data_IF_214729823345
#
_entry.id   IF_214729823345
#
_cell.length_a   1.000
_cell.length_b   1.000
_cell.length_c   1.000
_cell.angle_alpha   90.00
_cell.angle_beta   90.00
_cell.angle_gamma   90.00
#
_symmetry.space_group_name_H-M   'P 1'
#
loop_
_entity.id
_entity.type
_entity.pdbx_description
1 polymer ?
#
# COMPACT_ATOMS: atom_id res chain seq x y z
N UNK A 1 4.32 -61.42 48.01
CA UNK A 1 5.13 -60.44 48.32
C UNK A 1 4.60 -59.49 47.31
N UNK A 2 3.85 -57.86 48.07
CA UNK A 2 3.14 -56.98 47.07
C UNK A 2 4.01 -56.53 45.74
N UNK A 3 3.56 -56.39 44.65
CA UNK A 3 4.02 -55.57 43.73
C UNK A 3 3.42 -54.01 43.92
N UNK A 4 4.68 -53.33 43.83
CA UNK A 4 3.97 -52.02 43.28
C UNK A 4 4.43 -51.50 42.21
N UNK A 5 3.04 -50.78 41.56
CA UNK A 5 3.21 -50.15 40.57
C UNK A 5 3.36 -48.67 40.63
N UNK A 6 4.87 -48.44 39.89
CA UNK A 6 4.94 -46.72 39.65
C UNK A 6 4.59 -46.25 38.71
N UNK A 7 3.65 -45.73 38.82
CA UNK A 7 3.46 -44.64 37.48
C UNK A 7 4.28 -43.65 36.96
N UNK A 8 5.39 -43.64 35.93
CA UNK A 8 5.64 -42.24 35.37
C UNK A 8 5.39 -40.94 34.91
N UNK A 9 4.75 -40.33 35.73
CA UNK A 9 4.29 -39.13 34.87
C UNK A 9 5.66 -38.25 33.92
N UNK A 10 5.47 -38.37 32.61
CA UNK A 10 6.31 -37.31 32.41
C UNK A 10 6.06 -36.39 31.95
N UNK A 11 6.31 -34.87 32.84
CA UNK A 11 5.66 -33.82 32.48
C UNK A 11 6.67 -33.34 31.34
N UNK A 12 5.85 -32.83 29.88
CA UNK A 12 6.66 -32.31 28.61
C UNK A 12 6.62 -30.64 29.14
N UNK A 13 7.50 -29.97 29.53
CA UNK A 13 7.29 -28.59 29.57
C UNK A 13 7.37 -28.25 28.01
N UNK A 14 6.50 -27.60 27.48
CA UNK A 14 6.20 -26.66 26.14
C UNK A 14 6.71 -25.67 26.40
N UNK A 15 7.74 -25.26 26.03
CA UNK A 15 8.77 -24.09 26.11
C UNK A 15 8.06 -23.31 25.16
N UNK A 16 7.48 -22.23 25.39
CA UNK A 16 7.43 -21.28 24.30
C UNK A 16 7.94 -20.21 23.47
N UNK A 17 8.69 -20.46 22.66
CA UNK A 17 8.95 -19.69 22.13
C UNK A 17 9.12 -18.52 21.49
N UNK A 18 9.18 -17.34 22.46
CA UNK A 18 8.43 -16.30 22.14
C UNK A 18 9.14 -15.60 20.07
N UNK A 19 8.57 -16.02 19.63
CA UNK A 19 9.09 -15.62 18.60
C UNK A 19 9.11 -13.79 18.36
N UNK A 20 10.28 -13.13 17.95
CA UNK A 20 11.12 -11.90 17.72
C UNK A 20 10.13 -11.07 16.86
N UNK A 21 9.54 -10.26 17.13
CA UNK A 21 8.73 -9.39 16.19
C UNK A 21 9.79 -9.05 15.15
N UNK A 22 9.61 -9.45 13.59
CA UNK A 22 10.15 -8.95 12.49
C UNK A 22 10.66 -7.42 12.56
N UNK A 23 11.79 -7.17 12.22
CA UNK A 23 11.82 -6.07 11.79
C UNK A 23 11.15 -4.93 10.54
N UNK A 24 10.61 -4.07 11.34
CA UNK A 24 10.14 -3.04 10.07
C UNK A 24 10.48 -1.70 10.05
N UNK A 25 11.78 -1.21 10.29
CA UNK A 25 12.75 -0.49 9.76
C UNK A 25 12.73 0.21 11.27
N UNK A 26 13.43 1.37 11.51
CA UNK A 26 14.15 2.78 12.01
C UNK A 26 13.65 3.66 12.71
N UNK A 27 12.59 3.90 13.60
CA UNK A 27 11.76 4.76 13.91
C UNK A 27 11.80 4.84 15.49
N UNK A 28 11.97 6.21 15.73
CA UNK A 28 11.91 6.69 17.15
C UNK A 28 11.16 8.03 17.43
N UNK A 29 9.85 7.76 17.34
CA UNK A 29 9.01 9.19 16.86
C UNK A 29 9.04 10.01 18.63
N UNK A 30 9.49 11.38 18.48
CA UNK A 30 10.07 11.73 19.74
C UNK A 30 8.59 12.43 20.60
N UNK A 31 8.25 11.72 21.17
CA UNK A 31 6.99 12.25 22.60
C UNK A 31 6.86 12.95 23.31
N UNK A 32 5.55 13.45 24.11
CA UNK A 32 5.63 13.80 25.54
C UNK A 32 5.16 12.68 26.30
N UNK A 33 4.64 11.98 25.55
CA UNK A 33 3.53 10.87 25.66
C UNK A 33 4.80 10.03 27.28
N UNK A 34 4.00 9.41 27.72
CA UNK A 34 4.50 8.45 29.14
C UNK A 34 5.56 7.73 28.32
N UNK A 35 6.95 7.27 29.03
CA UNK A 35 7.85 6.52 28.42
C UNK A 35 7.28 4.95 28.40
N UNK A 36 6.72 4.77 29.19
CA UNK A 36 5.86 3.41 29.35
C UNK A 36 5.17 3.06 27.71
N UNK A 37 4.74 4.14 26.88
CA UNK A 37 4.12 3.62 25.55
C UNK A 37 4.79 3.71 24.72
N UNK A 38 5.91 4.56 24.70
CA UNK A 38 7.01 5.02 23.66
C UNK A 38 6.99 3.87 22.60
N UNK A 39 7.28 2.29 23.11
CA UNK A 39 7.88 1.58 22.55
C UNK A 39 6.34 1.06 21.27
N UNK A 40 5.06 1.28 22.09
CA UNK A 40 3.68 1.35 21.37
C UNK A 40 3.64 2.22 19.88
N UNK A 41 4.16 3.40 20.56
CA UNK A 41 4.07 4.60 19.69
C UNK A 41 5.12 4.26 18.42
N UNK A 42 6.71 3.83 18.43
CA UNK A 42 7.66 4.18 17.82
C UNK A 42 7.31 2.54 16.40
N UNK A 43 6.39 1.45 17.27
CA UNK A 43 5.66 0.58 16.27
C UNK A 43 4.74 1.05 15.65
N UNK A 44 3.81 1.96 16.27
CA UNK A 44 2.77 2.27 15.30
C UNK A 44 3.10 3.33 14.34
N UNK A 45 4.10 4.13 14.23
CA UNK A 45 4.37 4.81 13.67
C UNK A 45 5.34 4.32 12.42
N UNK A 46 6.29 3.11 12.55
CA UNK A 46 7.01 2.15 11.88
C UNK A 46 6.07 1.43 10.85
N UNK A 47 4.74 0.99 11.49
CA UNK A 47 3.59 0.62 10.69
C UNK A 47 2.82 1.24 10.04
N UNK A 48 2.20 2.44 10.21
CA UNK A 48 1.76 3.40 8.92
C UNK A 48 2.88 3.42 8.37
N UNK A 49 3.78 3.79 8.49
CA UNK A 49 4.65 4.29 7.39
C UNK A 49 5.01 2.59 6.25
N UNK A 50 4.91 1.65 6.78
CA UNK A 50 4.66 0.07 6.09
C UNK A 50 3.29 0.30 5.45
N UNK A 51 2.11 0.91 5.94
CA UNK A 51 1.12 0.46 5.22
C UNK A 51 0.07 -0.36 6.18
N UNK A 52 0.60 -0.50 7.24
CA UNK A 52 -0.11 -2.18 7.66
C UNK A 52 -1.12 -1.15 9.10
N UNK A 53 -2.27 -1.30 8.47
CA UNK A 53 -3.08 -0.02 8.96
C UNK A 53 -4.10 -0.64 9.83
N UNK A 54 -4.03 -2.32 9.97
CA UNK A 54 -4.89 -2.35 11.04
C UNK A 54 -4.02 -2.92 12.13
N UNK A 55 -2.53 -2.87 12.38
CA UNK A 55 -1.72 -3.19 12.89
C UNK A 55 -1.35 -1.81 13.72
N UNK A 56 -1.07 -0.98 12.83
CA UNK A 56 -0.90 0.19 13.45
C UNK A 56 -2.48 0.90 14.65
N UNK A 57 -3.23 0.83 13.75
CA UNK A 57 -4.27 1.30 15.22
C UNK A 57 -4.13 0.62 15.95
N UNK A 58 -4.12 -0.91 16.04
CA UNK A 58 -4.13 -1.34 17.62
C UNK A 58 -2.48 -1.44 18.22
N UNK A 59 -1.62 -1.06 17.74
CA UNK A 59 -0.22 -0.46 18.70
C UNK A 59 -0.82 0.91 18.81
N UNK A 60 -1.46 1.93 18.52
CA UNK A 60 -1.68 2.94 18.95
C UNK A 60 -3.13 3.11 20.26
N UNK A 61 -4.08 1.91 19.86
CA UNK A 61 -5.06 1.52 21.00
C UNK A 61 -4.58 0.89 22.35
N UNK A 62 -3.20 0.50 22.19
CA UNK A 62 -2.62 -0.81 22.71
C UNK A 62 -1.59 1.32 23.86
N UNK A 63 -1.75 1.79 22.90
CA UNK A 63 -0.98 3.18 23.68
C UNK A 63 -1.75 3.93 24.89
N UNK A 64 -2.91 4.27 24.11
CA UNK A 64 -3.58 5.55 24.34
C UNK A 64 -4.33 4.41 25.71
N UNK A 65 -4.60 3.35 25.49
CA UNK A 65 -5.71 2.51 26.71
C UNK A 65 -4.24 2.66 28.17
N UNK A 66 -3.20 2.83 27.79
CA UNK A 66 -2.02 3.32 29.37
C UNK A 66 -1.92 4.61 29.19
N UNK A 67 -1.85 5.75 28.51
CA UNK A 67 -1.91 6.55 28.45
C UNK A 67 -2.76 6.92 27.49
N UNK A 68 -4.15 7.50 28.66
CA UNK A 68 -5.28 8.07 28.22
C UNK A 68 -5.10 9.60 27.67
N UNK A 69 -4.48 10.49 28.03
CA UNK A 69 -4.16 11.72 27.73
C UNK A 69 -3.15 11.80 26.58
N UNK A 70 -2.42 11.18 26.22
CA UNK A 70 -1.67 11.00 24.90
C UNK A 70 -1.92 10.82 23.72
N UNK A 71 -2.10 12.45 23.82
CA UNK A 71 -2.52 12.99 21.85
C UNK A 71 -2.09 12.80 20.48
N UNK A 72 -0.71 11.83 20.56
CA UNK A 72 -0.03 11.56 19.33
C UNK A 72 -0.72 9.95 19.47
N UNK A 73 -1.23 9.63 20.74
CA UNK A 73 -1.67 8.03 20.65
C UNK A 73 -2.95 8.05 19.89
N UNK A 74 -3.71 9.20 20.08
CA UNK A 74 -4.86 9.23 19.67
C UNK A 74 -5.09 10.09 18.03
N UNK A 75 -4.11 10.82 18.00
CA UNK A 75 -3.65 11.18 16.04
C UNK A 75 -3.34 10.11 15.15
N UNK A 76 -2.59 8.94 15.98
CA UNK A 76 -2.02 7.45 15.28
C UNK A 76 -3.06 6.50 15.02
N UNK A 77 -4.28 6.71 15.94
CA UNK A 77 -5.61 6.08 15.73
C UNK A 77 -6.17 6.59 14.42
N UNK A 78 -6.19 7.82 14.40
CA UNK A 78 -6.96 8.84 13.63
C UNK A 78 -6.24 8.37 11.99
N UNK A 79 -4.80 8.72 12.12
CA UNK A 79 -3.75 7.87 10.70
C UNK A 79 -3.97 6.84 10.43
N UNK A 80 -4.42 5.67 11.02
CA UNK A 80 -4.65 4.02 10.83
C UNK A 80 -5.91 4.21 9.86
N UNK A 81 -6.55 5.51 9.89
CA UNK A 81 -8.21 5.02 9.43
C UNK A 81 -7.78 5.68 8.17
N UNK A 82 -6.54 6.28 7.96
CA UNK A 82 -7.01 7.28 6.62
C UNK A 82 -6.21 6.91 5.47
N UNK A 83 -6.13 5.34 5.35
CA UNK A 83 -5.51 4.83 3.68
C UNK A 83 -4.68 5.60 3.12
N UNK A 84 -3.79 6.06 3.65
CA UNK A 84 -3.39 7.36 3.24
C UNK A 84 -2.86 7.83 1.69
N UNK A 85 -3.85 8.40 1.18
CA UNK A 85 -3.92 8.94 -0.35
C UNK A 85 -3.93 8.20 -1.52
N UNK A 86 -5.00 7.19 -1.38
CA UNK A 86 -4.89 5.93 -2.43
C UNK A 86 -6.18 5.31 -2.63
N UNK A 87 -6.93 5.87 -1.30
CA UNK A 87 -8.41 4.97 -1.76
C UNK A 87 -9.59 5.99 -0.99
N UNK A 88 -9.23 7.07 0.07
CA UNK A 88 -10.01 7.89 0.67
C UNK A 88 -10.57 7.24 2.21
N UNK A 89 -10.77 8.00 3.19
CA UNK A 89 -11.88 7.13 4.20
C UNK A 89 -13.00 7.11 3.40
N UNK A 90 -13.81 6.30 3.68
CA UNK A 90 -15.61 6.12 3.87
C UNK A 90 -15.92 6.93 4.82
N UNK A 91 -17.42 7.13 5.10
CA UNK A 91 -17.63 8.41 5.86
C UNK A 91 -17.51 8.35 7.34
N UNK A 92 -17.63 6.69 7.50
CA UNK A 92 -17.27 6.33 8.90
C UNK A 92 -16.26 6.44 9.57
N UNK A 93 -15.31 6.21 8.90
CA UNK A 93 -13.82 6.08 8.61
C UNK A 93 -13.43 7.64 9.02
N UNK A 94 -13.68 8.47 8.47
CA UNK A 94 -14.00 10.03 8.32
C UNK A 94 -14.52 10.34 9.84
N UNK A 95 -15.56 9.95 10.35
CA UNK A 95 -16.54 10.28 11.37
C UNK A 95 -15.99 9.53 12.92
N UNK A 96 -15.29 8.63 12.63
CA UNK A 96 -14.28 8.16 13.87
C UNK A 96 -12.63 8.56 13.58
N UNK A 97 -11.82 9.10 13.07
CA UNK A 97 -10.92 10.05 12.58
C UNK A 97 -10.96 11.54 13.62
N UNK A 98 -12.39 11.94 13.22
CA UNK A 98 -13.04 13.27 13.64
C UNK A 98 -12.91 12.69 15.72
N UNK A 99 -13.76 11.99 15.91
CA UNK A 99 -13.30 11.21 17.27
C UNK A 99 -12.16 11.42 17.94
N UNK A 100 -11.13 10.45 17.48
CA UNK A 100 -10.13 10.28 17.70
C UNK A 100 -9.17 11.97 17.73
N UNK A 101 -9.01 12.65 16.09
CA UNK A 101 -8.39 13.69 16.89
C UNK A 101 -9.22 15.31 17.56
N UNK A 102 -10.62 14.83 17.96
CA UNK A 102 -10.69 15.56 18.95
C UNK A 102 -10.67 15.16 20.65
N UNK A 103 -10.27 13.50 20.95
CA UNK A 103 -9.36 13.02 22.00
C UNK A 103 -8.00 13.80 21.81
N UNK A 104 -7.26 13.28 20.80
CA UNK A 104 -5.88 14.24 20.84
C UNK A 104 -6.17 15.71 20.86
N UNK A 105 -6.78 16.60 20.47
CA UNK A 105 -6.62 17.60 20.88
C UNK A 105 -7.03 18.22 22.15
N UNK A 106 -7.72 17.39 23.01
CA UNK A 106 -8.04 17.52 24.54
C UNK A 106 -6.72 16.82 25.21
N UNK A 107 -5.93 15.98 24.76
CA UNK A 107 -5.18 15.27 25.35
C UNK A 107 -3.78 16.47 25.72
N UNK A 108 -2.13 15.83 26.13
CA UNK A 108 -1.30 16.74 26.39
C UNK A 108 -0.50 17.00 25.61
N UNK A 109 0.13 17.35 24.84
CA UNK A 109 1.55 17.07 23.38
C UNK A 109 2.11 18.39 23.69
N UNK A 110 3.27 18.42 22.77
CA UNK A 110 4.21 19.61 22.64
C UNK A 110 3.84 20.46 21.11
N UNK A 111 4.00 21.67 21.53
CA UNK A 111 3.71 21.96 19.67
C UNK A 111 3.98 21.45 18.81
N UNK A 112 5.12 20.03 18.50
CA UNK A 112 5.50 19.64 17.36
C UNK A 112 4.59 18.63 17.30
N UNK A 113 3.80 18.18 17.98
CA UNK A 113 2.68 17.06 18.05
C UNK A 113 1.70 17.17 17.91
N UNK A 114 1.10 18.75 18.21
CA UNK A 114 0.46 19.54 18.02
C UNK A 114 0.32 19.99 16.52
N UNK A 115 1.37 20.07 15.73
CA UNK A 115 1.55 20.33 14.11
C UNK A 115 0.83 18.75 13.66
N UNK A 116 1.27 17.56 13.74
CA UNK A 116 0.75 16.33 13.13
C UNK A 116 -0.63 16.92 13.08
N UNK A 117 -1.23 16.29 14.35
CA UNK A 117 -2.47 17.68 15.07
C UNK A 117 -3.28 17.94 13.81
N UNK A 118 -3.06 19.25 13.82
CA UNK A 118 -3.37 20.36 12.89
C UNK A 118 -3.50 19.62 11.29
N UNK A 119 -2.37 19.19 11.05
CA UNK A 119 -2.46 18.83 9.62
C UNK A 119 -3.64 18.01 9.54
N UNK A 120 -3.58 16.43 10.35
CA UNK A 120 -4.66 15.60 10.15
C UNK A 120 -5.88 16.04 10.30
N UNK A 121 -6.29 17.08 11.09
CA UNK A 121 -7.39 17.61 11.11
C UNK A 121 -7.87 18.56 10.17
N UNK A 122 -6.80 19.33 9.11
CA UNK A 122 -7.45 19.86 7.87
C UNK A 122 -7.64 18.64 6.60
N UNK A 123 -7.05 17.70 6.83
CA UNK A 123 -7.29 16.50 6.24
C UNK A 123 -9.09 15.99 6.36
N UNK A 124 -9.64 15.30 7.70
CA UNK A 124 -10.36 15.03 8.62
C UNK A 124 -11.75 15.69 8.48
N UNK A 125 -11.26 17.09 8.71
CA UNK A 125 -12.71 18.11 9.53
C UNK A 125 -14.06 17.87 8.88
N UNK A 126 -14.55 18.08 9.37
CA UNK A 126 -16.51 18.25 8.66
C UNK A 126 -16.05 19.36 7.81
N UNK A 127 -16.14 19.31 6.58
CA UNK A 127 -16.46 20.77 5.40
C UNK A 127 -17.57 20.08 4.18
N UNK A 128 -18.45 20.60 4.16
CA UNK A 128 -19.62 19.66 2.97
C UNK A 128 -18.74 20.85 1.47
N UNK A 129 -18.29 21.71 1.69
CA UNK A 129 -18.15 22.55 0.66
C UNK A 129 -17.02 21.73 0.26
N UNK A 130 -15.76 21.39 0.94
CA UNK A 130 -14.09 20.90 0.17
C UNK A 130 -14.53 19.83 -0.90
N UNK A 131 -13.57 19.56 -1.71
CA UNK A 131 -13.22 18.56 -2.17
C UNK A 131 -11.87 17.83 -1.28
N UNK A 132 -12.08 16.13 -1.85
CA UNK A 132 -10.73 15.39 -1.34
C UNK A 132 -9.87 16.03 -1.32
N UNK A 133 -9.11 16.84 -2.68
CA UNK A 133 -8.10 17.49 -3.32
C UNK A 133 -7.79 18.80 -2.54
N UNK A 134 -9.11 19.32 -2.07
CA UNK A 134 -9.15 20.38 -1.44
C UNK A 134 -8.17 19.92 0.43
N UNK A 135 -8.54 18.61 0.89
CA UNK A 135 -8.56 18.57 2.41
C UNK A 135 -6.78 18.09 2.24
N UNK A 136 -6.69 17.45 0.93
CA UNK A 136 -5.62 17.44 0.94
C UNK A 136 -3.93 17.73 0.96
N UNK A 137 -4.56 18.85 0.19
CA UNK A 137 -3.86 20.06 0.29
C UNK A 137 -3.30 20.97 1.06
N UNK A 138 -4.58 21.28 2.19
CA UNK A 138 -4.50 21.98 3.18
C UNK A 138 -3.46 21.08 4.53
N UNK A 139 -3.70 19.70 3.97
CA UNK A 139 -2.87 18.44 4.85
C UNK A 139 -1.54 18.52 4.68
N UNK A 140 -0.88 18.92 3.24
CA UNK A 140 0.16 19.04 2.87
C UNK A 140 1.07 20.35 3.23
N UNK A 141 -0.03 21.28 3.29
CA UNK A 141 0.55 22.73 3.73
C UNK A 141 0.46 22.56 4.89
N UNK A 142 0.18 22.09 5.91
CA UNK A 142 0.34 21.68 6.98
C UNK A 142 1.89 21.14 7.82
N UNK A 143 1.62 19.92 6.93
CA UNK A 143 2.94 19.11 7.18
C UNK A 143 3.95 20.11 6.53
N UNK A 144 4.15 20.65 5.75
CA UNK A 144 5.11 21.39 4.80
C UNK A 144 5.68 22.48 6.05
N UNK A 145 4.49 23.18 7.09
CA UNK A 145 5.07 24.01 7.82
C UNK A 145 5.82 23.19 9.23
N UNK A 146 5.44 22.10 9.27
CA UNK A 146 5.96 21.50 10.27
C UNK A 146 7.16 21.48 10.36
N UNK A 147 7.38 20.23 8.87
CA UNK A 147 8.55 20.01 8.68
C UNK A 147 9.03 21.30 8.15
N UNK A 148 8.95 22.96 8.37
CA UNK A 148 9.94 23.90 8.34
C UNK A 148 9.85 24.65 9.43
N UNK A 149 9.25 24.11 10.64
CA UNK A 149 9.13 24.54 11.70
C UNK A 149 10.63 23.76 12.36
N UNK A 150 10.12 22.30 12.30
CA UNK A 150 11.25 21.20 12.75
C UNK A 150 12.13 20.71 12.11
N UNK A 151 13.44 21.26 11.30
CA UNK A 151 13.93 20.50 10.22
C UNK A 151 15.11 19.14 10.50
N UNK A 152 14.97 18.93 11.61
CA UNK A 152 15.35 17.59 12.12
C UNK A 152 14.28 16.91 12.38
N UNK A 153 13.18 16.65 12.03
CA UNK A 153 12.16 15.56 12.10
C UNK A 153 11.59 14.75 11.29
N UNK A 154 12.29 13.91 11.06
CA UNK A 154 12.80 12.83 10.23
C UNK A 154 11.32 12.29 9.54
N UNK A 155 10.28 12.31 10.66
CA UNK A 155 8.75 11.76 10.39
C UNK A 155 8.42 12.82 9.69
N UNK A 156 8.43 14.25 9.98
CA UNK A 156 7.93 15.52 9.13
C UNK A 156 7.91 15.53 7.60
N UNK A 157 9.53 15.35 7.25
CA UNK A 157 10.17 15.21 6.31
C UNK A 157 9.33 13.93 5.22
N UNK A 158 9.05 12.43 6.18
CA UNK A 158 8.08 11.70 5.67
C UNK A 158 7.16 11.52 5.01
N UNK A 159 6.61 12.58 6.07
CA UNK A 159 4.57 12.40 6.16
C UNK A 159 4.58 13.78 5.29
N UNK A 160 5.30 14.46 4.96
CA UNK A 160 5.34 15.62 4.03
C UNK A 160 5.40 15.07 2.32
N UNK A 161 6.37 14.46 2.56
CA UNK A 161 7.11 13.56 0.89
C UNK A 161 5.37 12.68 0.57
N UNK A 162 5.31 12.00 1.71
CA UNK A 162 4.07 11.41 1.67
C UNK A 162 3.06 12.22 0.89
N UNK A 163 2.75 13.26 1.53
CA UNK A 163 1.35 14.01 1.25
C UNK A 163 1.76 14.66 -0.11
N UNK A 164 2.53 14.85 -0.61
CA UNK A 164 2.70 15.60 -2.03
C UNK A 164 2.94 14.15 -2.97
N UNK A 165 2.89 13.31 -2.73
CA UNK A 165 2.86 12.02 -4.11
C UNK A 165 1.45 12.21 -3.96
N UNK A 166 1.00 12.57 -2.78
CA UNK A 166 -0.83 11.99 -2.83
C UNK A 166 -1.24 12.57 -3.73
N UNK A 167 -1.02 14.15 -3.61
CA UNK A 167 -1.38 15.67 -4.29
C UNK A 167 -0.71 15.42 -5.62
N UNK A 168 0.00 15.05 -6.06
CA UNK A 168 0.30 14.52 -7.38
C UNK A 168 -0.53 13.48 -8.28
N UNK A 169 -1.01 12.81 -7.28
CA UNK A 169 -2.08 11.88 -7.57
C UNK A 169 -3.49 12.67 -8.65
N UNK A 170 -3.89 13.53 -8.22
CA UNK A 170 -4.90 14.71 -8.30
C UNK A 170 -4.43 15.32 -9.09
N UNK A 171 -3.18 15.68 -9.65
CA UNK A 171 -3.03 16.76 -10.31
C UNK A 171 -2.54 15.83 -12.23
N UNK A 172 -2.90 16.54 -13.51
CA UNK A 172 -2.91 16.25 -14.39
C UNK A 172 -1.54 16.10 -15.03
N UNK A 173 -0.61 16.83 -14.49
CA UNK A 173 0.75 16.74 -14.37
C UNK A 173 1.24 16.01 -12.96
N UNK A 174 2.37 15.32 -13.25
CA UNK A 174 2.51 14.94 -10.85
C UNK A 174 3.72 15.20 -11.00
N UNK A 175 4.91 15.49 -12.09
CA UNK A 175 6.23 15.34 -12.03
C UNK A 175 6.81 16.14 -10.98
N UNK A 176 6.17 17.50 -11.48
CA UNK A 176 6.67 18.69 -10.57
C UNK A 176 6.48 18.40 -9.08
N UNK A 177 5.67 17.58 -7.99
CA UNK A 177 5.31 17.27 -6.91
C UNK A 177 6.09 15.98 -6.39
N UNK A 178 6.14 15.39 -8.04
CA UNK A 178 6.82 13.92 -7.11
C UNK A 178 8.53 14.49 -7.34
N UNK A 179 9.23 15.12 -7.89
CA UNK A 179 10.39 16.04 -7.76
C UNK A 179 10.43 16.54 -6.17
N UNK A 180 9.68 17.57 -6.10
CA UNK A 180 9.51 17.98 -4.62
C UNK A 180 9.61 17.07 -2.92
N UNK A 181 8.78 15.92 -3.98
CA UNK A 181 9.12 14.69 -2.39
C UNK A 181 10.42 14.49 -2.61
N UNK A 182 10.82 13.83 -3.85
CA UNK A 182 12.17 13.35 -4.18
C UNK A 182 13.04 14.10 -3.21
N UNK A 183 12.55 15.46 -3.75
CA UNK A 183 14.13 16.56 -2.99
C UNK A 183 14.27 16.72 -1.28
N UNK A 184 12.78 16.32 -0.90
CA UNK A 184 12.06 16.16 0.68
C UNK A 184 13.11 15.39 1.24
N UNK A 185 12.32 13.70 0.98
CA UNK A 185 12.99 12.30 0.56
C UNK A 185 14.63 12.55 0.88
N UNK A 186 14.91 12.60 -0.03
CA UNK A 186 16.66 12.14 -0.51
C UNK A 186 17.58 12.65 0.55
N UNK A 187 17.51 13.90 0.69
CA UNK A 187 19.09 14.07 2.30
C UNK A 187 18.60 13.39 3.50
N UNK A 188 17.36 12.57 3.72
CA UNK A 188 17.06 12.05 4.57
C UNK A 188 17.31 11.10 4.80
N UNK A 189 17.57 9.94 3.54
CA UNK A 189 17.33 8.80 3.19
C UNK A 189 19.43 8.51 3.58
N UNK A 190 19.83 9.55 3.07
CA UNK A 190 21.29 9.31 3.22
C UNK A 190 21.65 8.87 5.04
N UNK A 191 21.63 10.05 5.91
CA UNK A 191 21.35 9.77 7.21
C UNK A 191 20.85 9.10 7.94
N UNK A 192 19.37 8.63 7.34
CA UNK A 192 18.05 7.37 7.96
C UNK A 192 18.00 6.54 6.75
N UNK A 193 18.63 5.56 6.75
CA UNK A 193 18.70 4.55 5.74
C UNK A 193 18.07 3.35 5.98
N UNK A 194 17.59 3.33 7.18
CA UNK A 194 16.34 2.54 7.72
C UNK A 194 15.10 2.90 7.82
N UNK A 195 15.05 4.32 7.80
CA UNK A 195 13.27 4.66 8.39
C UNK A 195 12.59 4.56 7.52
N UNK A 196 11.78 3.83 7.35
CA UNK A 196 10.64 2.54 6.72
C UNK A 196 9.99 3.84 5.50
N UNK A 197 9.46 5.47 6.28
CA UNK A 197 9.04 6.37 5.62
C UNK A 197 9.38 6.64 4.53
N UNK A 198 10.96 6.96 5.19
CA UNK A 198 11.82 7.63 4.23
C UNK A 198 12.65 6.53 2.94
N UNK A 199 12.25 5.00 2.89
CA UNK A 199 12.72 4.67 1.91
C UNK A 199 11.46 4.26 1.31
N UNK A 200 10.43 3.80 1.74
CA UNK A 200 9.12 3.41 0.79
C UNK A 200 8.64 4.20 0.10
N UNK A 201 8.85 6.02 0.72
CA UNK A 201 8.07 7.10 0.17
C UNK A 201 9.18 7.79 -0.86
N UNK A 202 10.52 7.28 -0.84
CA UNK A 202 11.31 6.90 -2.22
C UNK A 202 10.79 6.26 -3.52
N UNK A 203 10.29 5.24 -2.82
CA UNK A 203 10.09 4.13 -4.25
C UNK A 203 8.64 4.83 -4.78
N UNK A 204 7.59 5.59 -3.99
CA UNK A 204 6.61 6.01 -4.47
C UNK A 204 6.64 6.95 -5.36
N UNK A 205 7.37 8.18 -4.80
CA UNK A 205 7.92 9.33 -5.25
C UNK A 205 8.65 9.08 -7.17
N UNK A 206 9.49 7.99 -6.86
CA UNK A 206 10.26 7.79 -7.95
C UNK A 206 9.79 6.57 -9.10
N UNK A 207 8.45 6.23 -8.85
CA UNK A 207 7.30 5.35 -9.67
C UNK A 207 6.46 6.05 -10.99
N UNK A 208 7.78 6.75 -11.81
CA UNK A 208 7.55 7.15 -12.90
C UNK A 208 8.84 6.75 -14.04
N UNK A 209 8.50 6.50 -15.22
CA UNK A 209 9.67 6.21 -16.10
C UNK A 209 10.88 7.05 -15.83
N UNK A 210 10.27 8.43 -15.95
CA UNK A 210 11.68 9.71 -16.08
C UNK A 210 11.94 9.62 -14.83
N UNK A 211 11.89 9.04 -13.31
CA UNK A 211 12.39 9.43 -12.03
C UNK A 211 12.83 8.17 -11.66
N UNK A 212 12.08 6.72 -12.26
CA UNK A 212 12.72 5.81 -11.73
C UNK A 212 14.07 5.46 -11.03
N UNK A 213 15.13 5.72 -11.69
CA UNK A 213 16.46 6.10 -11.29
C UNK A 213 16.89 5.94 -9.98
N UNK A 214 16.23 7.77 -9.17
CA UNK A 214 16.14 8.04 -8.23
C UNK A 214 15.57 7.13 -7.21
N UNK A 215 15.34 5.87 -7.54
CA UNK A 215 14.32 5.18 -6.27
C UNK A 215 15.16 3.94 -6.61
N UNK A 216 15.94 3.56 -7.06
CA UNK A 216 16.86 2.47 -7.14
C UNK A 216 17.73 1.80 -5.48
N UNK A 217 18.15 2.76 -5.22
CA UNK A 217 18.40 2.35 -3.83
C UNK A 217 18.09 2.38 -2.30
N UNK A 218 16.85 3.33 -2.68
CA UNK A 218 16.13 2.80 -1.72
C UNK A 218 15.25 1.48 -2.02
N UNK A 219 14.80 1.20 -3.49
CA UNK A 219 14.02 -0.13 -3.35
C UNK A 219 14.27 -1.28 -3.12
N UNK A 220 16.31 -1.46 -3.44
CA UNK A 220 17.16 -2.57 -2.60
C UNK A 220 17.15 -2.40 -1.07
N UNK A 221 17.12 -1.38 -0.73
CA UNK A 221 16.75 -1.34 1.05
C UNK A 221 15.41 -1.95 1.29
N UNK A 222 14.29 -1.24 0.72
CA UNK A 222 12.89 -1.76 1.32
C UNK A 222 12.83 -3.13 0.98
N UNK A 223 13.13 -3.93 -0.06
CA UNK A 223 13.61 -5.71 -0.32
C UNK A 223 13.50 -5.55 0.97
N UNK A 224 14.15 -5.67 1.94
CA UNK A 224 14.97 -6.13 3.12
C UNK A 224 14.40 -5.73 4.56
N UNK A 225 13.74 -4.40 4.51
CA UNK A 225 13.11 -3.71 5.75
C UNK A 225 12.16 -3.72 6.27
N UNK A 226 11.03 -4.50 5.72
CA UNK A 226 10.05 -5.30 6.22
C UNK A 226 9.84 -6.87 6.17
N UNK A 227 10.16 -7.62 6.25
CA UNK A 227 10.15 -8.96 5.62
C UNK A 227 8.91 -9.93 6.03
N UNK A 228 8.17 -9.71 6.86
CA UNK A 228 6.20 -10.02 6.98
C UNK A 228 5.38 -9.36 6.59
N UNK A 229 5.52 -8.51 5.99
CA UNK A 229 4.89 -6.99 5.27
C UNK A 229 4.55 -7.80 3.78
N UNK A 230 4.05 -8.53 2.57
CA UNK A 230 3.52 -8.75 1.42
C UNK A 230 3.59 -6.90 0.70
N UNK A 231 3.32 -5.72 1.65
CA UNK A 231 3.16 -4.88 0.49
C UNK A 231 4.38 -4.32 0.28
N UNK A 232 5.72 -4.27 1.60
CA UNK A 232 7.17 -3.68 1.45
C UNK A 232 7.63 -4.44 1.01
N UNK A 233 7.42 -5.85 0.66
CA UNK A 233 8.32 -6.83 0.23
C UNK A 233 7.95 -6.69 -1.61
N UNK A 234 6.85 -6.53 -2.28
CA UNK A 234 6.17 -6.08 -3.38
C UNK A 234 6.97 -4.72 -3.92
N UNK A 235 6.73 -3.39 -3.07
CA UNK A 235 7.10 -2.11 -3.59
C UNK A 235 7.94 -1.57 -4.37
N UNK A 236 9.35 -2.55 -3.95
CA UNK A 236 10.32 -2.28 -4.69
C UNK A 236 10.61 -2.36 -6.18
N UNK A 237 9.18 -3.77 -6.37
CA UNK A 237 9.45 -4.13 -8.03
C UNK A 237 8.83 -2.97 -8.38
N UNK A 238 7.72 -1.63 -8.22
CA UNK A 238 7.52 -0.56 -8.75
C UNK A 238 9.16 0.02 -9.94
N UNK A 239 9.92 0.14 -9.00
CA UNK A 239 10.80 0.61 -9.84
C UNK A 239 11.75 -0.27 -10.30
N UNK A 240 11.92 -1.83 -9.68
CA UNK A 240 12.89 -2.64 -10.65
C UNK A 240 11.91 -3.00 -11.93
N UNK A 241 10.58 -3.17 -12.12
CA UNK A 241 9.83 -3.13 -13.54
C UNK A 241 9.99 -2.02 -14.36
N UNK A 242 10.61 -1.06 -13.85
CA UNK A 242 10.79 0.31 -15.09
C UNK A 242 12.30 0.14 -15.18
N UNK A 243 13.11 -0.18 -14.30
CA UNK A 243 14.22 -0.31 -15.22
C UNK A 243 14.42 -1.66 -15.92
N UNK A 244 13.79 -2.87 -16.06
CA UNK A 244 13.91 -3.85 -16.05
C UNK A 244 14.93 -4.52 -15.85
N UNK A 245 14.80 -4.71 -14.39
CA UNK A 245 15.57 -5.75 -13.50
C UNK A 245 14.46 -6.81 -13.04
N UNK A 246 14.17 -7.52 -14.21
CA UNK A 246 13.42 -8.83 -14.01
C UNK A 246 13.58 -9.56 -13.02
N UNK A 247 15.06 -10.09 -13.03
CA UNK A 247 14.86 -10.73 -11.70
C UNK A 247 15.11 -10.25 -10.52
N UNK A 248 15.25 -9.09 -9.93
CA UNK A 248 14.76 -8.82 -8.61
C UNK A 248 13.33 -8.42 -8.59
N UNK A 249 12.37 -8.32 -9.85
CA UNK A 249 11.38 -8.14 -9.79
C UNK A 249 10.63 -9.73 -9.16
N UNK A 250 11.00 -10.35 -9.60
CA UNK A 250 10.63 -11.97 -9.25
C UNK A 250 11.18 -12.22 -8.22
N UNK A 251 12.13 -12.25 -7.90
CA UNK A 251 12.66 -12.24 -6.23
C UNK A 251 11.46 -11.39 -5.19
N UNK A 252 11.25 -10.46 -5.37
CA UNK A 252 10.83 -9.62 -4.55
C UNK A 252 9.14 -10.09 -4.97
N UNK A 253 8.55 -10.51 -5.58
CA UNK A 253 7.39 -10.59 -5.72
C UNK A 253 6.91 -12.07 -5.48
N UNK A 254 7.75 -13.20 -5.87
CA UNK A 254 7.55 -14.64 -5.37
C UNK A 254 7.68 -14.57 -3.27
N UNK A 255 8.51 -13.59 -2.52
CA UNK A 255 8.88 -13.46 -1.40
C UNK A 255 7.69 -12.47 -0.75
N UNK A 256 6.97 -11.67 -1.71
CA UNK A 256 6.04 -10.76 -1.13
C UNK A 256 4.13 -11.56 -1.39
N UNK A 257 4.82 -13.09 -2.16
CA UNK A 257 3.60 -14.00 -2.41
C UNK A 257 3.29 -14.79 -1.67
N UNK A 258 4.39 -14.84 -1.16
CA UNK A 258 4.58 -15.97 0.09
C UNK A 258 4.07 -15.66 1.27
N UNK A 259 4.63 -14.46 1.59
CA UNK A 259 4.33 -13.83 2.72
C UNK A 259 2.74 -13.22 2.79
N UNK A 260 1.84 -12.88 2.24
CA UNK A 260 1.09 -12.83 2.05
C UNK A 260 -0.31 -13.65 1.66
N UNK A 261 0.47 -14.80 1.50
CA UNK A 261 -0.31 -16.09 1.93
C UNK A 261 -0.65 -16.96 2.83
N UNK A 262 0.59 -16.50 3.47
CA UNK A 262 0.83 -16.95 5.25
C UNK A 262 -0.19 -15.93 6.04
N UNK A 263 -0.14 -14.89 5.43
CA UNK A 263 -0.50 -13.45 6.35
C UNK A 263 -2.10 -13.73 7.13
N UNK A 264 -3.01 -14.49 6.27
CA UNK A 264 -4.13 -14.69 6.75
C UNK A 264 -3.93 -16.23 8.08
N UNK A 265 -2.94 -16.61 7.88
CA UNK A 265 -2.77 -17.90 9.45
C UNK A 265 -2.84 -16.27 10.39
N UNK A 266 -2.54 -15.43 10.67
CA UNK A 266 -2.21 -14.46 11.35
C UNK A 266 -3.54 -12.99 11.45
N UNK A 267 -4.43 -13.71 10.74
CA UNK A 267 -5.56 -12.61 10.49
C UNK A 267 -5.08 -11.07 9.83
N UNK A 268 -4.23 -11.20 9.06
CA UNK A 268 -3.76 -9.89 8.21
C UNK A 268 -4.54 -9.82 7.13
N UNK A 269 -5.13 -8.91 6.56
CA UNK A 269 -6.04 -8.63 5.44
C UNK A 269 -4.73 -8.19 4.11
N UNK A 270 -4.10 -9.00 3.60
CA UNK A 270 -2.76 -8.98 2.69
C UNK A 270 -3.23 -9.55 1.22
N UNK A 271 -4.42 -10.26 1.10
CA UNK A 271 -5.33 -11.15 0.02
C UNK A 271 -4.66 -9.84 -1.25
N UNK A 272 -5.48 -8.50 -0.82
CA UNK A 272 -4.48 -7.08 -2.47
C UNK A 272 -3.37 -7.38 -3.04
N UNK A 273 -2.20 -7.26 -1.83
CA UNK A 273 -1.06 -7.12 -1.82
C UNK A 273 -0.06 -8.53 -2.38
N UNK A 274 -0.84 -9.55 -1.93
CA UNK A 274 -0.70 -11.31 -2.47
C UNK A 274 -0.69 -11.47 -3.84
N UNK A 275 -1.83 -10.83 -4.47
CA UNK A 275 -2.20 -11.03 -5.69
C UNK A 275 -1.84 -9.71 -6.48
N UNK A 276 -1.38 -8.53 -6.18
CA UNK A 276 -0.76 -7.78 -6.63
C UNK A 276 0.77 -8.00 -7.05
N UNK A 277 1.37 -8.77 -6.34
CA UNK A 277 2.81 -9.52 -6.33
C UNK A 277 2.82 -10.68 -7.42
N UNK A 278 1.54 -11.27 -7.19
CA UNK A 278 1.43 -12.65 -8.28
C UNK A 278 1.59 -11.95 -9.85
N UNK A 279 0.88 -10.85 -9.50
CA UNK A 279 0.62 -9.85 -11.26
C UNK A 279 2.16 -9.61 -11.97
N UNK A 280 2.55 -9.12 -11.06
CA UNK A 280 4.18 -8.74 -11.39
C UNK A 280 4.81 -9.56 -11.67
N UNK A 281 4.92 -10.30 -10.88
CA UNK A 281 5.37 -11.83 -10.77
C UNK A 281 5.18 -12.35 -12.25
N UNK A 282 3.95 -12.74 -12.70
CA UNK A 282 3.71 -13.12 -13.95
C UNK A 282 4.05 -12.24 -14.97
N UNK A 283 4.24 -10.75 -14.92
CA UNK A 283 4.23 -10.28 -16.23
C UNK A 283 6.51 -10.10 -16.18
N UNK A 284 6.83 -10.21 -15.01
CA UNK A 284 8.39 -10.58 -15.29
C UNK A 284 8.97 -11.99 -15.65
N UNK A 285 8.03 -12.94 -15.51
CA UNK A 285 7.87 -14.46 -15.99
C UNK A 285 8.33 -14.49 -17.38
N UNK A 286 6.77 -13.83 -17.95
CA UNK A 286 6.78 -13.07 -19.23
C UNK A 286 8.03 -12.50 -20.28
N UNK A 287 8.36 -11.20 -19.34
CA UNK A 287 9.65 -10.86 -20.24
C UNK A 287 10.67 -11.48 -20.14
N UNK A 288 10.59 -12.89 -19.22
CA UNK A 288 12.23 -13.92 -19.56
C UNK A 288 11.79 -14.93 -20.08
N UNK A 289 10.39 -15.70 -20.63
CA UNK A 289 9.98 -16.31 -20.99
C UNK A 289 9.63 -17.64 -20.31
N UNK A 290 9.50 -17.39 -19.09
CA UNK A 290 8.75 -17.98 -18.44
C UNK A 290 7.71 -18.73 -17.66
N UNK A 291 7.14 -19.53 -18.78
CA UNK A 291 5.38 -19.44 -19.00
C UNK A 291 5.40 -20.97 -17.96
N UNK A 292 6.57 -21.40 -17.40
CA UNK A 292 6.44 -22.49 -16.52
C UNK A 292 5.65 -21.73 -15.35
N UNK A 293 6.47 -20.81 -14.23
CA UNK A 293 5.95 -19.76 -13.82
C UNK A 293 4.87 -19.70 -13.33
N UNK A 294 4.23 -19.31 -15.18
CA UNK A 294 2.96 -18.14 -14.77
C UNK A 294 2.12 -19.51 -14.91
N UNK A 295 1.64 -20.53 -15.59
CA UNK A 295 1.33 -21.67 -15.47
C UNK A 295 1.24 -22.48 -14.22
N UNK A 296 2.03 -21.94 -13.13
CA UNK A 296 1.69 -22.67 -12.12
C UNK A 296 0.69 -21.71 -10.92
N UNK A 297 0.48 -20.32 -11.44
CA UNK A 297 0.24 -19.16 -10.90
C UNK A 297 -1.41 -19.30 -11.08
N UNK A 298 -1.69 -19.23 -12.18
CA UNK A 298 -3.05 -19.19 -13.19
C UNK A 298 -4.10 -20.23 -12.43
N UNK A 299 -3.80 -21.23 -12.52
CA UNK A 299 -4.95 -22.36 -11.25
C UNK A 299 -5.50 -21.55 -9.61
N UNK A 300 -4.71 -20.90 -9.46
CA UNK A 300 -4.66 -20.32 -8.49
C UNK A 300 -6.53 -19.85 -8.02
N UNK A 301 -7.06 -20.24 -7.23
CA UNK A 301 -8.26 -20.45 -6.68
C UNK A 301 -8.88 -20.03 -5.34
N UNK A 302 -7.73 -20.11 -4.30
CA UNK A 302 -8.12 -19.75 -3.17
C UNK A 302 -7.20 -18.49 -2.63
N UNK A 303 -7.29 -17.00 -2.59
CA UNK A 303 -6.55 -16.72 -1.82
C UNK A 303 -7.00 -15.98 -0.36
N UNK A 304 -6.80 -16.46 0.56
CA UNK A 304 -7.10 -16.22 2.08
C UNK A 304 -7.25 -14.59 2.18
N UNK A 305 -8.77 -14.35 2.59
CA UNK A 305 -9.18 -12.67 2.97
C UNK A 305 -9.39 -12.02 1.32
N UNK A 306 -9.37 -12.91 0.53
CA UNK A 306 -10.08 -12.00 -0.60
C UNK A 306 -11.53 -12.57 -0.85
N UNK A 307 -12.12 -11.26 -1.36
CA UNK A 307 -14.05 -11.67 -1.51
C UNK A 307 -13.83 -12.41 -3.14
N UNK A 308 -15.00 -13.07 -3.63
CA UNK A 308 -15.61 -13.53 -4.64
C UNK A 308 -15.01 -12.87 -5.87
N UNK A 309 -15.37 -11.19 -5.44
CA UNK A 309 -15.21 -9.91 -6.65
C UNK A 309 -13.61 -10.00 -7.16
N UNK A 310 -12.77 -9.75 -6.17
CA UNK A 310 -11.49 -9.32 -5.97
C UNK A 310 -10.75 -10.52 -7.01
N UNK A 311 -10.98 -11.89 -6.23
CA UNK A 311 -10.54 -12.84 -7.14
C UNK A 311 -10.85 -13.10 -8.63
N UNK A 312 -11.87 -12.78 -9.05
CA UNK A 312 -12.55 -12.32 -10.30
C UNK A 312 -12.19 -11.56 -11.16
N UNK A 313 -11.90 -10.19 -10.40
CA UNK A 313 -11.32 -9.17 -11.24
C UNK A 313 -9.59 -9.75 -11.37
N UNK A 314 -9.06 -9.92 -10.40
CA UNK A 314 -7.62 -9.87 -10.31
C UNK A 314 -7.15 -11.68 -11.60
N UNK A 315 -8.10 -12.59 -11.77
CA UNK A 315 -8.06 -13.53 -12.87
C UNK A 315 -8.11 -13.07 -14.08
N UNK A 316 -9.14 -11.97 -14.60
CA UNK A 316 -9.22 -11.38 -15.63
C UNK A 316 -8.27 -10.66 -15.96
N UNK A 317 -7.69 -9.83 -15.10
CA UNK A 317 -6.43 -8.81 -15.49
C UNK A 317 -4.84 -9.60 -15.61
N UNK A 318 -5.00 -11.06 -14.85
CA UNK A 318 -3.52 -12.13 -15.59
C UNK A 318 -3.89 -12.86 -17.05
N UNK A 319 -5.40 -12.92 -16.76
CA UNK A 319 -6.11 -14.02 -18.15
C UNK A 319 -5.11 -13.01 -19.07
N UNK A 320 -5.98 -11.42 -19.15
CA UNK A 320 -5.64 -10.38 -20.09
C UNK A 320 -4.09 -9.95 -20.31
N UNK A 321 -3.42 -10.04 -19.61
CA UNK A 321 -1.97 -9.71 -19.65
C UNK A 321 -1.20 -10.84 -20.10
N UNK A 322 -1.02 -12.29 -19.78
CA UNK A 322 -0.98 -13.56 -20.36
C UNK A 322 -1.26 -13.88 -21.66
N UNK A 323 -2.32 -13.59 -22.45
CA UNK A 323 -2.92 -13.52 -23.72
C UNK A 323 -2.06 -12.40 -24.76
N UNK A 324 -1.85 -11.37 -24.07
CA UNK A 324 -1.29 -10.17 -24.59
C UNK A 324 0.21 -10.25 -24.61
N UNK A 325 0.81 -10.32 -23.69
CA UNK A 325 2.07 -10.51 -23.65
C UNK A 325 2.94 -11.38 -24.58
N UNK A 326 2.18 -12.81 -24.70
CA UNK A 326 2.81 -13.71 -25.77
C UNK A 326 2.06 -13.24 -26.82
N UNK A 327 1.32 -12.51 -27.25
CA UNK A 327 0.93 -12.03 -28.68
C UNK A 327 -0.13 -12.76 -28.98
N UNK A 328 -1.12 -13.49 -28.31
CA UNK A 328 -1.86 -14.85 -28.33
C UNK A 328 -3.11 -14.07 -29.10
N UNK A 329 -3.30 -13.02 -30.17
CA UNK A 329 -4.46 -12.27 -30.26
C UNK A 329 -5.57 -12.68 -30.53
N UNK A 330 -6.19 -14.02 -31.11
CA UNK A 330 -6.98 -14.61 -30.68
C UNK A 330 -7.88 -14.66 -29.45
N UNK A 331 -6.97 -15.72 -28.55
CA UNK A 331 -7.56 -15.64 -27.42
C UNK A 331 -7.75 -14.05 -26.51
N UNK A 332 -6.71 -13.54 -26.66
CA UNK A 332 -6.85 -12.05 -26.32
C UNK A 332 -8.41 -11.97 -26.47
N UNK A 333 -8.71 -11.34 -27.92
CA UNK A 333 -10.23 -11.32 -28.42
C UNK A 333 -11.29 -12.20 -27.81
N UNK A 334 -11.11 -13.02 -27.46
CA UNK A 334 -12.24 -14.05 -26.82
C UNK A 334 -11.88 -13.99 -25.16
N UNK A 335 -11.42 -13.70 -24.53
CA UNK A 335 -11.10 -13.81 -22.74
C UNK A 335 -12.19 -13.15 -22.70
N UNK A 336 -12.98 -13.96 -21.62
CA UNK A 336 -14.27 -13.79 -20.77
C UNK A 336 -14.55 -12.59 -20.44
N UNK A 337 -16.10 -12.13 -20.23
CA UNK A 337 -16.18 -11.27 -19.78
C UNK A 337 -17.13 -11.01 -18.74
N UNK A 338 -16.00 -11.10 -17.55
CA UNK A 338 -16.95 -11.75 -16.28
C UNK A 338 -18.35 -10.85 -15.58
N UNK A 339 -18.95 -10.93 -14.82
CA UNK A 339 -20.13 -9.86 -14.16
C UNK A 339 -19.17 -9.45 -13.01
N UNK A 340 -18.99 -7.67 -13.17
CA UNK A 340 -18.44 -7.54 -12.78
C UNK A 340 -19.11 -5.82 -12.88
N UNK A 341 -18.91 -4.74 -11.90
CA UNK A 341 -19.31 -3.77 -11.96
C UNK A 341 -18.21 -2.86 -13.28
N UNK A 342 -18.80 -2.31 -13.80
CA UNK A 342 -18.38 -1.91 -15.63
C UNK A 342 -16.92 -1.34 -15.21
N UNK A 343 -16.16 -0.24 -14.35
CA UNK A 343 -15.33 0.25 -13.47
C UNK A 343 -13.99 -0.95 -13.67
N UNK A 344 -14.64 -2.04 -12.78
CA UNK A 344 -13.21 -3.16 -13.45
C UNK A 344 -13.18 -3.98 -14.70
N UNK A 345 -14.14 -3.42 -15.99
CA UNK A 345 -14.07 -4.72 -17.03
C UNK A 345 -12.72 -3.69 -17.91
N UNK A 346 -12.17 -2.27 -17.34
CA UNK A 346 -11.42 -1.81 -18.79
C UNK A 346 -10.24 -2.91 -18.99
N UNK A 347 -9.32 -3.68 -18.33
CA UNK A 347 -8.56 -4.24 -18.83
C UNK A 347 -8.91 -5.34 -19.63
N UNK A 348 -10.02 -6.49 -19.69
CA UNK A 348 -10.63 -7.11 -20.20
C UNK A 348 -10.61 -6.49 -21.66
N UNK A 349 -12.09 -5.48 -21.56
CA UNK A 349 -12.31 -4.80 -22.99
C UNK A 349 -10.74 -4.18 -23.62
N UNK A 350 -9.86 -3.64 -22.78
CA UNK A 350 -8.79 -3.32 -23.84
C UNK A 350 -8.07 -4.95 -24.32
N UNK A 351 -7.81 -5.50 -23.62
CA UNK A 351 -6.97 -7.05 -24.24
C UNK A 351 -7.85 -7.54 -25.28
N UNK A 352 -9.40 -7.35 -25.50
CA UNK A 352 -10.14 -8.25 -26.02
C UNK A 352 -10.30 -6.88 -27.58
N UNK A 353 -9.87 -5.45 -27.42
CA UNK A 353 -9.91 -4.65 -28.41
C UNK A 353 -8.27 -4.90 -29.11
N UNK A 354 -7.03 -5.05 -28.72
CA UNK A 354 -6.00 -5.06 -29.07
C UNK A 354 -6.09 -6.43 -29.79
N UNK A 355 -6.58 -7.68 -29.03
CA UNK A 355 -6.77 -8.58 -30.02
C UNK A 355 -7.25 -8.79 -31.20
N UNK A 356 -9.14 -8.41 -31.19
CA UNK A 356 -9.52 -8.12 -32.41
C UNK A 356 -8.97 -7.31 -33.56
N UNK A 357 -8.05 -7.02 -32.98
CA UNK A 357 -7.24 -5.54 -33.93
C UNK A 357 -6.49 -6.41 -34.95
N UNK A 358 -5.25 -7.19 -34.33
CA UNK A 358 -4.31 -7.59 -34.07
C UNK A 358 -4.45 -9.41 -35.16
N UNK A 359 -5.60 -9.09 -34.57
CA UNK A 359 -5.86 -10.75 -35.52
C UNK A 359 -7.04 -10.32 -36.54
N UNK A 360 -7.28 -8.90 -37.13
CA UNK A 360 -8.07 -8.61 -38.23
C UNK A 360 -9.67 -8.28 -38.25
N UNK A 361 -10.24 -9.21 -36.81
CA UNK A 361 -11.68 -8.63 -36.42
C UNK A 361 -12.02 -7.55 -36.38
N UNK A 362 -12.14 -6.61 -37.25
CA UNK A 362 -12.49 -5.12 -37.40
C UNK A 362 -14.32 -5.14 -36.40
N UNK A 363 -15.36 -6.20 -37.10
CA UNK A 363 -16.13 -5.75 -36.18
C UNK A 363 -16.28 -5.89 -34.48
N UNK A 364 -15.60 -6.94 -34.11
CA UNK A 364 -15.28 -7.47 -33.13
C UNK A 364 -14.42 -6.20 -32.03
N UNK A 365 -13.63 -5.62 -32.67
CA UNK A 365 -12.66 -4.58 -32.23
C UNK A 365 -13.07 -3.22 -32.04
N UNK A 366 -14.98 -3.29 -32.59
CA UNK A 366 -15.72 -1.78 -32.95
C UNK A 366 -15.97 -2.13 -31.28
N UNK A 367 -16.78 -3.38 -31.54
CA UNK A 367 -17.44 -4.15 -30.26
C UNK A 367 -17.14 -3.26 -28.88
N UNK A 368 -15.52 -4.36 -28.87
CA UNK A 368 -14.66 -4.09 -27.48
C UNK A 368 -14.20 -3.06 -27.53
N UNK A 369 -14.26 -1.93 -28.19
CA UNK A 369 -13.47 -0.73 -27.85
C UNK A 369 -14.74 0.40 -27.61
N UNK A 370 -15.93 -0.35 -28.07
CA UNK A 370 -17.42 0.44 -27.36
C UNK A 370 -17.33 0.27 -25.79
N UNK A 371 -17.35 -1.30 -25.25
CA UNK A 371 -17.47 -1.42 -23.94
C UNK A 371 -16.28 -0.87 -23.25
N UNK A 372 -14.74 -1.19 -23.66
CA UNK A 372 -13.95 -0.33 -23.46
C UNK A 372 -14.02 1.81 -23.19
N UNK A 373 -14.87 2.08 -23.86
CA UNK A 373 -15.07 3.58 -23.50
C UNK A 373 -16.55 3.42 -22.12
N UNK A 374 -17.13 2.42 -22.17
CA UNK A 374 -18.41 2.55 -21.36
C UNK A 374 -17.24 2.13 -20.08
N UNK A 375 -16.60 1.18 -19.64
CA UNK A 375 -15.72 0.65 -18.57
C UNK A 375 -14.69 2.02 -18.21
N UNK A 376 -14.54 2.06 -19.11
CA UNK A 376 -13.34 3.95 -18.87
C UNK A 376 -13.67 4.84 -17.91
N UNK A 377 -15.56 5.33 -18.49
CA UNK A 377 -16.22 6.27 -18.43
C UNK A 377 -16.96 6.09 -17.19
N UNK A 378 -17.35 5.10 -16.90
CA UNK A 378 -17.71 4.49 -15.26
C UNK A 378 -16.47 4.30 -14.17
N UNK A 379 -15.44 4.04 -14.86
CA UNK A 379 -13.87 4.42 -14.07
C UNK A 379 -13.77 5.75 -13.80
N UNK A 380 -14.13 7.00 -14.59
CA UNK A 380 -13.81 8.34 -14.16
C UNK A 380 -14.58 8.79 -13.59
N UNK A 381 -16.05 7.91 -13.71
CA UNK A 381 -17.19 8.53 -12.68
C UNK A 381 -17.16 8.60 -11.38
N UNK A 382 -16.49 6.89 -11.07
CA UNK A 382 -16.17 6.59 -9.66
C UNK A 382 -14.87 7.63 -9.36
N UNK A 383 -14.24 7.53 -10.34
CA UNK A 383 -12.82 8.93 -9.68
C UNK A 383 -13.59 10.13 -9.08
N UNK A 384 -14.25 10.91 -10.49
CA UNK A 384 -14.84 12.16 -9.42
C UNK A 384 -15.33 11.96 -8.56
N UNK A 385 -16.32 11.10 -8.57
CA UNK A 385 -17.68 10.80 -7.15
C UNK A 385 -16.21 10.18 -5.99
N UNK A 386 -15.25 9.62 -6.07
CA UNK A 386 -14.10 9.50 -5.23
C UNK A 386 -13.41 9.91 -4.79
N UNK A 387 -12.63 11.47 -5.71
CA UNK A 387 -11.60 11.92 -5.88
C UNK A 387 -10.74 11.75 -4.93
N UNK A 388 -10.00 10.52 -5.34
CA UNK A 388 -8.76 10.06 -4.40
C UNK A 388 -8.29 8.38 -4.27
N UNK A 389 -8.80 7.66 -5.37
CA UNK A 389 -9.08 6.20 -5.66
C UNK A 389 -8.66 5.96 -6.83
N UNK A 390 -7.15 5.25 -6.35
CA UNK A 390 -6.54 4.35 -7.66
C UNK A 390 -6.17 4.92 -8.81
N UNK A 391 -5.07 5.65 -8.58
CA UNK A 391 -3.99 5.79 -9.90
C UNK A 391 -2.81 5.09 -9.77
N UNK A 392 -2.23 4.55 -8.49
CA UNK A 392 -1.47 4.17 -8.27
C UNK A 392 -1.43 2.45 -9.19
N UNK A 393 -2.35 1.68 -9.00
CA UNK A 393 -2.44 0.78 -9.84
C UNK A 393 -2.10 0.71 -11.44
N UNK A 394 -1.95 2.27 -11.76
CA UNK A 394 -2.05 2.20 -13.22
C UNK A 394 -0.47 2.06 -13.84
N UNK A 395 -0.17 0.80 -13.46
CA UNK A 395 0.86 -0.12 -14.13
C UNK A 395 0.52 0.16 -15.90
N UNK A 396 0.61 1.35 -16.00
CA UNK A 396 0.62 1.59 -17.73
C UNK A 396 2.01 0.74 -18.41
N UNK A 397 2.32 -0.32 -17.99
CA UNK A 397 3.36 -1.12 -18.83
C UNK A 397 2.98 -0.86 -20.30
#
# INVERSE_FOLDING_TARGET
MRTAFGAIVTFALMQAVAVAAAPRGEVHFTTSANKRVQSDIDQGVALLHNFQWSEASRAFERASRRDSRCAICHWGQAMALTLTLMGGPNEADMAQARVELQAARAGTGTPRERGYIRAAEAFFREAADMTPRQRLREYSDNLGQLRRHYPSDVDAAAFYGLSLIALANEEENPIPLLRQALDVLEPEFRTHPNHPGIVHYLIHAADVPELASRGLDAARVYARLAPDSSHALHMPSHIFVRLGLWSEVIASNRRAATVGATAAAHHHGEATYQLHALDYLIYASLQRGDEATVRAILPLRDVPGADAGLLTYQRTFFAARVEVELHRWKEAALLPAPTLPPNFLVTTYWARTIGAVRSGDLPKARESMSRLREAAEARQVRGSRSAGVARICRGTH
#
